data_IF_516736382194
#
_entry.id   IF_516736382194
#
_cell.length_a   1.000
_cell.length_b   1.000
_cell.length_c   1.000
_cell.angle_alpha   90.00
_cell.angle_beta   90.00
_cell.angle_gamma   90.00
#
_symmetry.space_group_name_H-M   'P 1'
#
loop_
_entity.id
_entity.type
_entity.pdbx_description
1 polymer ?
#
# COMPACT_ATOMS: atom_id res chain seq x y z
N UNK A 1 45.06 -24.90 -16.77
CA UNK A 1 44.29 -23.90 -15.94
C UNK A 1 43.12 -23.92 -17.23
N UNK A 2 42.39 -24.53 -16.82
CA UNK A 2 41.18 -24.34 -17.96
C UNK A 2 39.88 -24.77 -17.06
N UNK A 3 39.74 -25.27 -15.31
CA UNK A 3 38.56 -25.68 -14.95
C UNK A 3 37.95 -24.50 -13.89
N UNK A 4 38.89 -23.56 -13.87
CA UNK A 4 38.76 -21.79 -12.68
C UNK A 4 37.58 -20.96 -13.65
N UNK A 5 37.58 -21.64 -15.41
CA UNK A 5 37.01 -20.31 -15.93
C UNK A 5 35.07 -20.63 -15.71
N UNK A 6 35.06 -22.08 -15.55
CA UNK A 6 33.76 -22.17 -15.88
C UNK A 6 32.53 -22.02 -14.32
N UNK A 7 33.47 -21.57 -13.20
CA UNK A 7 32.55 -21.71 -11.91
C UNK A 7 32.14 -20.22 -11.93
N UNK A 8 33.04 -18.99 -12.56
CA UNK A 8 32.71 -17.53 -12.88
C UNK A 8 31.19 -17.76 -13.74
N UNK A 9 31.18 -18.16 -14.67
CA UNK A 9 29.44 -18.16 -15.41
C UNK A 9 28.53 -18.40 -14.84
N UNK A 10 28.56 -19.19 -13.42
CA UNK A 10 27.54 -19.64 -12.70
C UNK A 10 27.04 -19.15 -11.49
N UNK A 11 27.21 -17.61 -11.50
CA UNK A 11 27.32 -16.85 -10.34
C UNK A 11 26.27 -15.34 -10.81
N UNK A 12 26.16 -15.43 -12.23
CA UNK A 12 25.21 -14.52 -12.67
C UNK A 12 23.87 -14.79 -12.83
N UNK A 13 23.31 -15.80 -12.49
CA UNK A 13 21.85 -16.63 -12.29
C UNK A 13 20.72 -15.38 -11.34
N UNK A 14 21.23 -14.77 -10.59
CA UNK A 14 19.91 -14.60 -9.51
C UNK A 14 20.10 -12.73 -9.07
N UNK A 15 19.42 -11.66 -10.11
CA UNK A 15 19.55 -10.72 -9.49
C UNK A 15 18.39 -10.41 -10.28
N UNK A 16 17.21 -10.53 -10.05
CA UNK A 16 15.97 -10.23 -10.54
C UNK A 16 15.56 -9.20 -9.33
N UNK A 17 15.38 -8.07 -9.54
CA UNK A 17 14.61 -7.06 -8.95
C UNK A 17 15.35 -5.64 -9.09
N UNK A 18 14.80 -4.91 -10.08
CA UNK A 18 13.53 -4.41 -9.53
C UNK A 18 12.92 -3.47 -11.38
N UNK A 19 11.61 -3.93 -11.87
CA UNK A 19 10.44 -3.09 -12.43
C UNK A 19 10.93 -1.45 -12.31
N UNK A 20 11.47 -0.38 -12.63
CA UNK A 20 11.57 0.32 -12.75
C UNK A 20 10.56 1.19 -13.61
N UNK A 21 8.93 1.16 -13.08
CA UNK A 21 8.29 1.90 -13.67
C UNK A 21 8.39 3.29 -13.22
N UNK A 22 9.03 3.88 -14.71
CA UNK A 22 8.77 5.46 -15.03
C UNK A 22 7.75 5.78 -15.46
N UNK A 23 7.16 7.26 -14.38
CA UNK A 23 5.93 7.35 -14.84
C UNK A 23 6.19 8.69 -15.83
N UNK A 24 6.20 8.22 -17.21
CA UNK A 24 6.48 8.98 -18.06
C UNK A 24 4.90 9.76 -18.64
N UNK A 25 4.65 10.95 -17.76
CA UNK A 25 3.00 11.16 -18.33
C UNK A 25 2.91 12.69 -19.23
N UNK A 26 3.71 12.12 -20.53
CA UNK A 26 3.14 13.05 -21.38
C UNK A 26 2.31 13.16 -22.34
N UNK A 27 2.05 14.35 -22.56
CA UNK A 27 0.59 15.17 -23.38
C UNK A 27 0.27 14.15 -24.58
N UNK A 28 -0.98 14.09 -24.88
CA UNK A 28 -1.58 14.39 -26.40
C UNK A 28 -2.75 14.70 -25.82
N UNK A 29 -3.53 15.45 -26.96
CA UNK A 29 -5.25 15.33 -26.43
C UNK A 29 -5.67 14.27 -27.28
N UNK A 30 -6.94 13.44 -26.88
CA UNK A 30 -7.83 12.90 -27.93
C UNK A 30 -8.83 12.68 -26.88
N UNK A 31 -9.67 13.15 -28.43
CA UNK A 31 -11.10 13.00 -28.80
C UNK A 31 -11.61 11.99 -28.50
N UNK A 32 -13.05 12.41 -28.16
CA UNK A 32 -14.13 11.38 -27.50
C UNK A 32 -14.76 10.56 -28.75
N UNK A 33 -14.48 9.21 -28.65
CA UNK A 33 -15.57 8.24 -28.79
C UNK A 33 -16.09 7.09 -27.76
N UNK A 34 -17.44 6.52 -28.21
CA UNK A 34 -18.13 5.74 -26.82
C UNK A 34 -17.45 4.35 -26.65
N UNK A 35 -18.19 3.63 -26.35
CA UNK A 35 -18.17 2.21 -25.88
C UNK A 35 -16.53 1.63 -25.34
N UNK A 36 -15.69 1.99 -24.14
CA UNK A 36 -14.76 0.99 -23.28
C UNK A 36 -14.72 1.39 -22.48
N UNK A 37 -15.42 1.12 -21.00
CA UNK A 37 -15.53 0.77 -19.69
C UNK A 37 -14.37 0.70 -19.48
N UNK A 38 -13.00 1.32 -19.83
CA UNK A 38 -11.00 1.27 -19.54
C UNK A 38 -11.31 0.65 -17.76
N UNK A 39 -11.18 0.33 -17.40
CA UNK A 39 -10.78 -0.51 -16.44
C UNK A 39 -9.52 -0.22 -16.11
N UNK A 40 -9.90 1.44 -15.59
CA UNK A 40 -8.63 2.05 -15.15
C UNK A 40 -8.47 1.16 -13.69
N UNK A 41 -7.01 1.78 -13.64
CA UNK A 41 -6.90 0.90 -12.08
C UNK A 41 -6.50 2.42 -11.34
N UNK A 42 -7.56 2.54 -10.21
CA UNK A 42 -7.67 3.83 -9.61
C UNK A 42 -6.36 3.71 -8.63
N UNK A 43 -6.00 5.01 -8.06
CA UNK A 43 -5.17 4.96 -6.94
C UNK A 43 -5.78 6.13 -5.96
N UNK A 44 -5.38 5.99 -4.81
CA UNK A 44 -5.64 7.01 -4.16
C UNK A 44 -4.58 7.14 -2.95
N UNK A 45 -4.17 8.78 -2.75
CA UNK A 45 -3.18 9.24 -1.98
C UNK A 45 -4.10 9.49 -0.64
N UNK A 46 -3.71 9.21 0.89
CA UNK A 46 -4.34 9.28 1.64
C UNK A 46 -3.57 9.83 2.97
N UNK A 47 -3.21 11.03 3.17
CA UNK A 47 -2.60 11.77 4.38
C UNK A 47 -3.14 11.15 5.20
N UNK A 48 -2.82 10.19 6.36
CA UNK A 48 -3.71 9.94 7.35
C UNK A 48 -3.13 10.80 8.64
N UNK A 49 -2.85 12.30 8.19
CA UNK A 49 -1.87 13.05 9.39
C UNK A 49 -2.91 14.19 9.20
N UNK A 50 -3.45 14.33 8.13
CA UNK A 50 -4.19 15.22 7.52
C UNK A 50 -5.77 14.94 8.86
N UNK A 51 -6.47 15.80 10.03
CA UNK A 51 -7.63 15.69 10.48
C UNK A 51 -8.43 16.60 9.66
N UNK A 52 -9.48 16.94 9.44
CA UNK A 52 -10.37 17.59 8.93
C UNK A 52 -10.88 18.34 9.78
N UNK A 53 -10.53 19.38 10.00
CA UNK A 53 -11.21 20.23 10.96
C UNK A 53 -12.17 21.13 10.43
N UNK A 54 -13.53 21.32 10.67
CA UNK A 54 -14.83 21.92 10.35
C UNK A 54 -15.06 22.76 9.29
N UNK A 55 -13.34 23.35 8.84
CA UNK A 55 -13.52 24.29 7.77
C UNK A 55 -12.15 23.84 7.10
N UNK A 56 -11.90 22.41 6.91
CA UNK A 56 -10.85 21.81 6.03
C UNK A 56 -11.40 21.16 4.99
N UNK A 57 -10.73 21.15 3.71
CA UNK A 57 -11.20 20.49 2.40
C UNK A 57 -11.10 18.82 2.99
N UNK A 58 -11.85 18.67 2.68
CA UNK A 58 -11.82 17.18 2.41
C UNK A 58 -10.85 16.62 1.58
N UNK A 59 -10.20 15.90 2.16
CA UNK A 59 -9.19 14.62 1.04
C UNK A 59 -10.08 13.87 -0.19
N UNK A 60 -9.60 14.60 -1.41
CA UNK A 60 -10.26 13.25 -2.19
C UNK A 60 -9.67 11.91 -2.11
N UNK A 61 -11.25 11.18 -2.39
CA UNK A 61 -10.74 9.60 -2.21
C UNK A 61 -11.63 8.88 -3.67
N UNK A 62 -11.12 8.16 -4.70
CA UNK A 62 -11.72 7.47 -5.32
C UNK A 62 -13.39 6.64 -4.78
N UNK A 63 -14.16 6.85 -5.48
CA UNK A 63 -15.72 6.32 -4.71
C UNK A 63 -15.56 4.53 -4.20
N UNK A 64 -14.16 3.85 -4.05
CA UNK A 64 -14.44 2.84 -4.05
C UNK A 64 -13.51 2.81 -2.02
N UNK A 65 -12.97 4.10 -2.00
CA UNK A 65 -12.65 4.08 -0.35
C UNK A 65 -14.24 4.86 0.11
N UNK A 66 -14.32 3.67 1.20
CA UNK A 66 -16.03 4.03 1.96
C UNK A 66 -15.66 5.29 2.86
N UNK A 67 -14.60 4.67 3.50
CA UNK A 67 -14.29 5.57 4.79
C UNK A 67 -13.12 5.58 5.52
N UNK A 68 -12.21 7.03 6.36
CA UNK A 68 -11.31 6.87 7.01
C UNK A 68 -11.29 7.14 8.47
N UNK A 69 -11.53 5.95 9.09
CA UNK A 69 -11.61 6.27 10.60
C UNK A 69 -10.49 5.97 11.58
N UNK A 70 -10.25 7.26 12.31
CA UNK A 70 -9.13 7.06 13.19
C UNK A 70 -9.76 6.65 15.18
N UNK A 71 -9.25 6.07 15.49
CA UNK A 71 -9.31 5.65 16.67
C UNK A 71 -7.94 5.69 17.28
N UNK A 72 -7.88 6.02 18.82
CA UNK A 72 -6.98 5.89 19.55
C UNK A 72 -7.32 4.60 20.77
N UNK A 73 -6.24 3.77 20.45
CA UNK A 73 -6.21 2.49 21.30
C UNK A 73 -6.17 3.01 22.67
N UNK A 74 -6.87 1.80 23.77
CA UNK A 74 -6.57 2.39 25.13
C UNK A 74 -5.08 1.42 26.00
N UNK A 75 -4.33 2.63 26.28
CA UNK A 75 -3.10 1.86 26.66
C UNK A 75 -3.78 0.74 27.74
N UNK A 76 -3.37 -0.41 27.42
CA UNK A 76 -3.35 -1.76 28.20
C UNK A 76 -2.13 -2.27 29.14
N UNK A 77 -1.73 -2.26 29.82
CA UNK A 77 -0.30 -3.29 30.54
C UNK A 77 0.96 -2.17 30.98
N UNK A 78 0.41 -0.83 30.50
CA UNK A 78 2.11 0.03 30.05
C UNK A 78 2.19 0.09 28.64
N UNK A 79 1.78 -0.32 28.12
CA UNK A 79 2.12 -0.29 26.46
C UNK A 79 1.34 1.05 25.86
N UNK A 80 2.16 2.24 25.18
CA UNK A 80 1.77 3.29 24.83
C UNK A 80 0.62 3.24 23.68
N UNK A 81 -0.47 4.39 23.84
CA UNK A 81 -1.09 4.22 22.92
C UNK A 81 -1.33 4.45 22.24
N UNK A 82 -1.64 3.35 20.97
CA UNK A 82 -1.35 3.34 19.62
C UNK A 82 -2.82 3.50 18.59
N UNK A 83 -2.37 4.79 17.92
CA UNK A 83 -3.64 5.09 16.98
C UNK A 83 -3.61 4.13 15.58
N UNK A 84 -5.20 3.62 15.73
CA UNK A 84 -5.49 2.64 14.72
C UNK A 84 -6.30 3.62 13.63
N UNK A 85 -5.97 3.41 12.28
CA UNK A 85 -6.44 3.90 11.48
C UNK A 85 -7.41 3.35 10.43
N UNK A 86 -8.61 2.67 10.73
CA UNK A 86 -9.42 1.89 9.90
C UNK A 86 -10.00 2.67 8.59
N UNK A 87 -9.51 2.27 7.31
CA UNK A 87 -9.85 2.11 5.74
C UNK A 87 -10.95 1.19 5.48
N UNK A 88 -12.07 1.72 5.11
CA UNK A 88 -12.86 1.15 4.86
C UNK A 88 -13.44 1.33 2.82
N UNK A 89 -13.35 -0.17 2.15
CA UNK A 89 -13.39 0.34 0.85
C UNK A 89 -13.97 -0.59 0.30
N UNK A 90 -15.07 -0.35 -0.66
CA UNK A 90 -16.16 -0.69 -0.95
C UNK A 90 -15.70 -1.72 -2.34
N UNK A 91 -16.12 -2.71 -2.56
CA UNK A 91 -16.15 -3.53 -3.96
C UNK A 91 -15.70 -2.39 -5.20
N UNK A 92 -14.14 -2.06 -5.61
CA UNK A 92 -13.94 -1.42 -6.85
C UNK A 92 -15.16 -1.87 -8.15
N UNK A 93 -15.23 -0.82 -9.28
CA UNK A 93 -16.16 -0.86 -10.17
C UNK A 93 -15.20 -2.13 -10.87
N UNK A 94 -15.21 -3.12 -11.27
CA UNK A 94 -14.56 -4.10 -11.91
C UNK A 94 -13.90 -5.24 -11.47
N UNK A 95 -13.56 -6.05 -11.94
CA UNK A 95 -12.44 -7.46 -11.43
C UNK A 95 -11.45 -7.36 -10.80
N UNK A 96 -11.44 -6.96 -9.68
CA UNK A 96 -9.81 -6.30 -9.04
C UNK A 96 -9.89 -7.29 -8.16
N UNK A 97 -8.85 -8.13 -8.41
CA UNK A 97 -8.26 -9.25 -7.30
C UNK A 97 -7.62 -9.06 -6.27
N UNK A 98 -6.50 -7.95 -6.90
CA UNK A 98 -5.44 -7.41 -5.90
C UNK A 98 -5.82 -5.94 -5.38
N UNK A 99 -5.26 -5.65 -4.35
CA UNK A 99 -5.35 -4.35 -3.92
C UNK A 99 -3.87 -3.97 -3.34
N UNK A 100 -2.97 -3.00 -3.53
CA UNK A 100 -1.77 -2.73 -3.59
C UNK A 100 -1.61 -1.33 -2.53
N UNK A 101 -1.23 -1.45 -1.40
CA UNK A 101 -0.87 -0.62 -0.37
C UNK A 101 0.82 -0.13 -0.25
N UNK A 102 0.84 1.20 -0.48
CA UNK A 102 2.01 1.80 -0.63
C UNK A 102 1.91 2.68 0.99
N UNK A 103 2.36 2.66 1.83
CA UNK A 103 2.74 3.04 3.36
C UNK A 103 3.95 3.81 3.59
N UNK A 104 3.75 5.46 3.93
CA UNK A 104 5.33 5.92 3.99
C UNK A 104 4.69 6.61 5.66
N UNK A 105 5.88 6.19 6.65
CA UNK A 105 5.58 6.69 8.08
C UNK A 105 7.31 7.02 8.44
N UNK A 106 7.42 7.40 9.72
CA UNK A 106 8.33 7.88 10.11
C UNK A 106 9.39 6.87 10.84
N UNK A 107 10.53 6.18 10.35
CA UNK A 107 11.11 4.79 11.18
C UNK A 107 11.57 5.34 12.59
N UNK A 108 10.51 5.46 13.17
CA UNK A 108 11.14 5.44 14.91
C UNK A 108 10.41 4.39 15.29
N UNK A 109 11.71 4.13 16.16
CA UNK A 109 11.80 3.25 16.99
C UNK A 109 10.15 2.26 17.50
N UNK A 110 9.86 3.75 18.63
CA UNK A 110 8.60 3.41 19.09
C UNK A 110 7.59 3.01 18.47
N UNK A 111 7.73 3.74 16.82
CA UNK A 111 6.21 3.95 16.18
C UNK A 111 5.72 2.52 15.22
N UNK A 112 6.98 1.75 14.95
CA UNK A 112 6.32 0.64 13.70
C UNK A 112 5.62 0.23 13.43
N UNK A 113 4.97 0.83 12.30
CA UNK A 113 3.35 0.94 12.19
C UNK A 113 3.14 -0.93 11.48
N UNK A 114 1.97 -1.09 11.74
CA UNK A 114 1.63 -2.38 11.01
C UNK A 114 0.39 -2.22 10.06
N UNK A 115 0.33 -2.90 8.70
CA UNK A 115 -1.00 -3.01 8.17
C UNK A 115 -0.79 -4.69 8.08
N UNK A 116 -2.27 -4.22 8.59
CA UNK A 116 -3.84 -5.51 8.49
C UNK A 116 -4.70 -5.31 7.34
N UNK A 117 -5.31 -6.34 7.03
CA UNK A 117 -6.40 -6.11 6.09
C UNK A 117 -7.00 -7.39 6.38
N UNK A 118 -8.71 -7.52 5.70
CA UNK A 118 -9.53 -8.15 5.70
C UNK A 118 -10.21 -8.27 4.66
N UNK A 119 -11.09 -9.57 3.92
CA UNK A 119 -12.42 -9.53 2.66
C UNK A 119 -13.07 -9.36 4.11
N UNK A 120 -14.36 -9.33 3.19
CA UNK A 120 -15.43 -9.01 2.99
C UNK A 120 -16.50 -9.72 4.42
N UNK A 121 -15.61 -11.14 4.34
CA UNK A 121 -16.27 -12.17 5.44
C UNK A 121 -15.52 -12.02 7.02
N UNK A 122 -14.95 -10.95 7.07
CA UNK A 122 -13.54 -10.65 8.06
C UNK A 122 -12.85 -11.61 7.93
N UNK A 123 -12.04 -12.26 7.18
CA UNK A 123 -11.03 -13.35 7.12
C UNK A 123 -10.13 -12.06 7.06
N UNK A 124 -8.98 -12.75 7.76
CA UNK A 124 -7.62 -11.95 7.55
C UNK A 124 -6.89 -12.15 6.30
N UNK A 125 -6.59 -11.36 5.06
CA UNK A 125 -5.96 -11.61 4.23
C UNK A 125 -4.44 -11.33 4.28
N UNK A 126 -3.81 -10.39 5.03
CA UNK A 126 -2.70 -9.38 4.94
C UNK A 126 -2.20 -9.09 6.28
N UNK A 127 -0.77 -9.81 7.01
CA UNK A 127 -0.21 -9.16 8.18
C UNK A 127 0.79 -8.87 7.67
N UNK A 128 1.71 -7.13 7.91
CA UNK A 128 2.75 -7.18 7.45
C UNK A 128 3.49 -7.11 8.53
N UNK A 129 2.97 -7.43 9.93
CA UNK A 129 3.73 -7.49 10.88
C UNK A 129 4.59 -5.61 11.07
N UNK A 130 5.63 -5.86 12.04
CA UNK A 130 5.93 -4.28 12.21
C UNK A 130 7.00 -3.90 11.11
N UNK A 131 6.81 -2.74 10.93
CA UNK A 131 7.29 -1.89 9.45
C UNK A 131 8.07 -1.09 9.99
N UNK A 132 9.27 -1.32 9.52
CA UNK A 132 10.21 -0.23 9.67
C UNK A 132 11.47 -1.06 9.99
N UNK A 133 13.35 -0.15 10.47
CA UNK A 133 14.06 -0.88 10.76
C UNK A 133 14.61 0.10 12.59
N UNK A 134 13.39 0.78 12.65
CA UNK A 134 13.61 1.93 13.87
C UNK A 134 15.25 2.74 13.81
N UNK A 135 15.40 2.55 12.19
CA UNK A 135 16.65 3.75 12.73
C UNK A 135 16.60 5.10 12.64
N UNK A 136 15.68 5.66 12.70
CA UNK A 136 15.31 7.50 13.08
C UNK A 136 15.23 7.99 11.85
N UNK A 137 15.11 7.23 10.08
CA UNK A 137 14.72 7.48 9.05
C UNK A 137 13.34 8.84 9.04
N UNK A 138 13.42 9.76 8.44
CA UNK A 138 12.50 11.10 8.71
C UNK A 138 11.28 10.48 7.83
N UNK A 139 11.65 9.22 6.97
CA UNK A 139 11.17 8.46 6.27
C UNK A 139 11.14 7.34 5.21
N UNK A 140 10.07 6.29 5.66
CA UNK A 140 10.42 5.26 5.21
C UNK A 140 9.24 4.73 4.20
N UNK A 141 9.41 3.91 3.21
CA UNK A 141 8.53 3.09 2.51
C UNK A 141 8.37 1.77 2.23
N UNK A 142 6.93 1.09 2.17
CA UNK A 142 6.81 -0.39 2.15
C UNK A 142 5.35 -0.46 1.72
N UNK A 143 5.91 -1.67 -0.09
CA UNK A 143 4.38 -1.78 -0.80
C UNK A 143 4.46 -3.06 -0.32
N UNK A 144 2.83 -2.90 0.47
CA UNK A 144 2.37 -4.43 0.69
C UNK A 144 1.23 -4.65 -0.50
N UNK A 145 0.90 -5.98 -0.71
CA UNK A 145 -0.13 -6.76 -1.84
C UNK A 145 -1.21 -7.34 -0.62
N UNK A 146 -2.57 -7.32 -0.62
CA UNK A 146 -3.68 -7.78 -0.18
C UNK A 146 -3.99 -8.50 -1.79
N UNK A 147 -4.12 -10.18 -1.53
CA UNK A 147 -5.18 -10.54 -2.33
C UNK A 147 -6.26 -11.33 -1.25
N UNK A 148 -7.41 -11.55 -2.36
CA UNK A 148 -8.36 -11.71 -1.65
C UNK A 148 -8.26 -13.59 -1.73
N UNK A 149 -8.11 -14.31 -0.98
CA UNK A 149 -8.37 -16.14 -1.16
C UNK A 149 -9.96 -16.45 -2.43
N UNK A 150 -9.08 -17.28 -3.00
CA UNK A 150 -9.93 -17.31 -4.45
C UNK A 150 -11.20 -18.47 -3.06
N UNK A 151 -12.27 -18.28 -3.53
CA UNK A 151 -13.70 -19.21 -3.40
C UNK A 151 -13.11 -20.10 -4.75
N UNK A 152 -12.58 -21.61 -4.13
CA UNK A 152 -12.69 -22.92 -4.58
C UNK A 152 -13.63 -23.30 -4.88
#
# INVERSE_FOLDING_TARGET
MLVRVVTLFWLIGATSSALAQEAFSGRLPKRESDASTKNTAESAWIDLRQHPSANSRPQSAPSWVDAVNMAPTVEINGASAKTIFRIRIAHPPGDYQVLFFRLFFDDNSDARPELVAWDELGSQVLRSGELGSGVGLPTDERNLRARRRGAG
#
